data_IF_027673616047
#
_entry.id   IF_027673616047
#
_cell.length_a   1.000
_cell.length_b   1.000
_cell.length_c   1.000
_cell.angle_alpha   90.00
_cell.angle_beta   90.00
_cell.angle_gamma   90.00
#
_symmetry.space_group_name_H-M   'P 1'
#
loop_
_entity.id
_entity.type
_entity.pdbx_description
1 polymer ?
#
# COMPACT_ATOMS: atom_id res chain seq x y z
N UNK A 1 19.69 22.15 -35.37
CA UNK A 1 18.24 23.43 -34.49
C UNK A 1 17.00 23.31 -35.02
N UNK A 2 16.46 23.88 -33.39
CA UNK A 2 15.19 23.62 -33.79
C UNK A 2 14.15 22.73 -32.58
N UNK A 3 14.57 22.13 -31.51
CA UNK A 3 13.50 22.32 -30.56
C UNK A 3 12.47 22.18 -30.77
N UNK A 4 11.83 20.96 -30.75
CA UNK A 4 10.24 20.48 -29.88
C UNK A 4 10.02 19.85 -28.95
N UNK A 5 11.04 18.79 -28.14
CA UNK A 5 10.85 18.24 -27.27
C UNK A 5 10.48 18.73 -26.15
N UNK A 6 10.94 20.43 -26.06
CA UNK A 6 10.93 21.34 -24.48
C UNK A 6 9.63 20.83 -23.72
N UNK A 7 8.49 20.76 -24.23
CA UNK A 7 7.25 21.00 -23.56
C UNK A 7 6.67 20.12 -22.61
N UNK A 8 6.73 18.86 -23.00
CA UNK A 8 6.33 17.62 -22.43
C UNK A 8 7.03 17.41 -21.35
N UNK A 9 8.20 17.79 -20.68
CA UNK A 9 9.54 17.58 -19.84
C UNK A 9 8.84 18.30 -18.34
N UNK A 10 8.18 19.77 -18.81
CA UNK A 10 8.28 20.77 -17.64
C UNK A 10 7.04 20.31 -16.29
N UNK A 11 6.51 19.22 -16.96
CA UNK A 11 5.60 18.79 -16.67
C UNK A 11 5.29 18.07 -15.08
N UNK A 12 6.72 17.31 -15.30
CA UNK A 12 6.69 16.14 -14.51
C UNK A 12 7.68 16.73 -13.05
N UNK A 13 8.21 17.85 -13.15
CA UNK A 13 9.03 18.53 -12.45
C UNK A 13 8.27 18.96 -10.68
N UNK A 14 6.89 19.34 -10.77
CA UNK A 14 5.97 19.85 -9.80
C UNK A 14 5.72 18.81 -9.10
N UNK A 15 6.31 17.57 -9.21
CA UNK A 15 5.93 16.46 -7.78
C UNK A 15 7.50 16.31 -7.44
N UNK A 16 8.72 16.48 -7.82
CA UNK A 16 9.78 16.18 -7.13
C UNK A 16 10.55 14.74 -6.85
N UNK A 17 10.32 14.02 -8.34
CA UNK A 17 11.12 12.62 -7.97
C UNK A 17 12.30 13.01 -9.14
N UNK A 18 13.39 12.84 -8.22
CA UNK A 18 14.39 12.73 -9.26
C UNK A 18 14.36 10.97 -9.96
N UNK A 19 13.88 10.74 -11.27
CA UNK A 19 13.89 9.74 -12.35
C UNK A 19 15.12 9.70 -12.86
N UNK A 20 16.43 9.52 -12.44
CA UNK A 20 17.56 9.06 -12.65
C UNK A 20 17.54 7.89 -13.67
N UNK A 21 17.78 8.12 -14.92
CA UNK A 21 17.61 7.50 -16.27
C UNK A 21 17.61 5.65 -15.85
N UNK A 22 16.81 5.03 -16.15
CA UNK A 22 16.70 3.88 -16.58
C UNK A 22 17.05 3.46 -17.99
N UNK A 23 17.90 2.84 -18.45
CA UNK A 23 18.02 2.73 -19.79
C UNK A 23 17.39 1.79 -20.49
N UNK A 24 17.20 1.84 -21.71
CA UNK A 24 16.11 0.95 -22.74
C UNK A 24 17.12 -0.28 -22.86
N UNK A 25 16.38 -1.22 -22.28
CA UNK A 25 16.86 -2.49 -22.85
C UNK A 25 15.72 -3.42 -22.87
N UNK A 26 15.54 -4.39 -23.82
CA UNK A 26 14.67 -5.19 -24.59
C UNK A 26 14.10 -6.55 -23.64
N UNK A 27 14.40 -6.38 -22.48
CA UNK A 27 13.46 -7.25 -21.52
C UNK A 27 13.16 -6.44 -20.29
N UNK A 28 11.66 -5.90 -20.29
CA UNK A 28 11.21 -5.29 -18.97
C UNK A 28 11.19 -6.67 -18.12
N UNK A 29 11.69 -5.97 -17.06
CA UNK A 29 12.04 -7.29 -15.56
C UNK A 29 10.66 -7.48 -15.65
N UNK A 30 9.85 -8.25 -14.63
CA UNK A 30 9.02 -8.79 -14.30
C UNK A 30 8.02 -7.56 -13.47
N UNK A 31 8.96 -6.71 -12.34
CA UNK A 31 8.51 -5.56 -11.61
C UNK A 31 8.25 -4.26 -12.41
N UNK A 32 9.21 -3.73 -14.25
CA UNK A 32 8.79 -2.92 -14.57
C UNK A 32 7.46 -3.44 -15.42
N UNK A 33 7.14 -4.76 -15.61
CA UNK A 33 5.95 -4.91 -16.32
C UNK A 33 4.62 -4.83 -15.14
N UNK A 34 5.11 -5.15 -13.89
CA UNK A 34 3.87 -5.10 -13.33
C UNK A 34 3.52 -3.06 -12.72
N UNK A 35 4.78 -2.81 -12.85
CA UNK A 35 4.33 -1.13 -12.63
C UNK A 35 3.80 -0.40 -13.76
N UNK A 36 4.13 -1.23 -14.96
CA UNK A 36 3.01 -0.56 -16.04
C UNK A 36 2.00 -0.95 -16.19
N UNK A 37 1.46 -1.92 -15.85
CA UNK A 37 0.06 -2.67 -15.73
C UNK A 37 -0.97 -1.94 -15.10
N UNK A 38 0.40 -1.48 -13.87
CA UNK A 38 -0.63 -0.75 -12.46
C UNK A 38 -0.57 0.59 -13.08
N UNK A 39 0.25 1.08 -13.75
CA UNK A 39 -0.11 2.92 -14.12
C UNK A 39 -0.87 2.93 -15.25
N UNK A 40 -1.20 1.92 -16.36
CA UNK A 40 -2.37 1.70 -17.42
C UNK A 40 -3.80 1.05 -16.60
N UNK A 41 -3.48 0.71 -15.63
CA UNK A 41 -5.14 0.65 -14.59
C UNK A 41 -4.91 2.01 -13.67
N UNK A 42 -4.61 2.73 -13.47
CA UNK A 42 -4.27 3.70 -12.50
C UNK A 42 -4.78 5.13 -13.52
N UNK A 43 -4.31 4.80 -14.43
CA UNK A 43 -5.05 5.78 -15.57
C UNK A 43 -6.19 6.19 -16.08
N UNK A 44 -6.89 4.73 -16.50
CA UNK A 44 -7.89 4.49 -16.74
C UNK A 44 -9.29 4.82 -15.79
N UNK A 45 -9.56 5.66 -15.37
CA UNK A 45 -10.81 6.07 -14.43
C UNK A 45 -11.90 5.29 -15.35
N UNK A 46 -13.09 4.39 -15.16
CA UNK A 46 -14.12 3.81 -15.55
C UNK A 46 -13.82 2.17 -15.10
N UNK A 47 -15.05 1.89 -15.21
CA UNK A 47 -15.57 0.64 -14.71
C UNK A 47 -14.90 -0.39 -15.73
N UNK A 48 -14.35 0.06 -16.91
CA UNK A 48 -13.97 -1.11 -18.30
C UNK A 48 -11.94 -1.40 -18.43
N UNK A 49 -11.74 -0.68 -16.80
CA UNK A 49 -10.52 -1.30 -16.64
C UNK A 49 -10.89 -3.35 -16.99
N UNK A 50 -10.22 -3.51 -18.43
CA UNK A 50 -10.81 -4.85 -18.74
C UNK A 50 -9.80 -5.96 -17.59
N UNK A 51 -11.00 -6.42 -16.88
CA UNK A 51 -10.54 -7.91 -16.37
C UNK A 51 -9.31 -8.47 -16.68
N UNK A 52 -9.08 -8.66 -18.00
CA UNK A 52 -7.81 -8.85 -18.72
C UNK A 52 -6.57 -8.34 -18.17
N UNK A 53 -6.53 -6.83 -17.97
CA UNK A 53 -5.51 -5.77 -17.46
C UNK A 53 -5.22 -6.46 -16.04
N UNK A 54 -5.97 -6.55 -15.27
CA UNK A 54 -5.85 -6.88 -14.08
C UNK A 54 -5.46 -8.27 -13.80
N UNK A 55 -5.94 -9.35 -14.49
CA UNK A 55 -5.25 -10.44 -14.41
C UNK A 55 -3.88 -11.22 -14.99
N UNK A 56 -3.78 -10.01 -16.14
CA UNK A 56 -2.00 -9.68 -15.84
C UNK A 56 -1.16 -9.10 -15.02
N UNK A 57 -1.88 -7.86 -14.48
CA UNK A 57 -1.39 -7.71 -13.70
C UNK A 57 -1.13 -8.61 -12.19
N UNK A 58 -2.37 -9.39 -11.83
CA UNK A 58 -2.19 -10.32 -11.11
C UNK A 58 -1.04 -11.61 -11.09
N UNK A 59 -0.97 -12.22 -12.25
CA UNK A 59 -0.22 -13.36 -13.01
C UNK A 59 1.47 -12.53 -12.99
N UNK A 60 1.78 -11.39 -13.13
CA UNK A 60 3.27 -10.65 -12.82
C UNK A 60 3.19 -10.51 -11.30
N UNK A 61 2.39 -9.65 -10.63
CA UNK A 61 2.66 -10.06 -8.84
C UNK A 61 2.52 -11.52 -8.28
N UNK A 62 2.26 -12.69 -9.16
CA UNK A 62 2.31 -13.95 -8.64
C UNK A 62 3.96 -14.66 -8.50
N UNK A 63 4.37 -14.12 -9.88
CA UNK A 63 5.78 -14.02 -10.54
C UNK A 63 6.74 -13.13 -9.41
N UNK A 64 6.33 -12.34 -8.84
CA UNK A 64 7.53 -11.44 -7.90
C UNK A 64 7.23 -12.03 -6.45
N UNK A 65 5.90 -12.57 -6.69
CA UNK A 65 5.70 -13.14 -4.84
C UNK A 65 6.59 -14.75 -4.75
N UNK A 66 6.62 -15.14 -6.00
CA UNK A 66 7.00 -16.17 -5.82
C UNK A 66 8.78 -16.45 -5.95
N UNK A 67 9.42 -15.11 -6.31
CA UNK A 67 10.46 -14.53 -6.86
C UNK A 67 11.17 -14.44 -5.81
N UNK A 68 12.50 -15.43 -4.72
CA UNK A 68 12.92 -15.06 -3.73
C UNK A 68 14.37 -14.36 -3.75
N UNK A 69 14.76 -14.06 -4.64
CA UNK A 69 15.91 -13.17 -4.86
C UNK A 69 15.54 -12.01 -5.52
N UNK A 70 13.70 -11.47 -5.32
CA UNK A 70 13.68 -10.13 -4.91
C UNK A 70 14.28 -9.26 -4.63
N UNK A 71 14.92 -8.25 -5.07
CA UNK A 71 15.69 -7.21 -4.10
C UNK A 71 15.06 -6.34 -3.25
N UNK A 72 15.88 -5.49 -2.26
CA UNK A 72 14.59 -4.73 -1.60
C UNK A 72 14.05 -3.54 -2.30
N UNK A 73 14.47 -3.05 -3.36
CA UNK A 73 13.59 -2.11 -4.46
C UNK A 73 12.50 -2.64 -4.79
N UNK A 74 12.51 -3.87 -5.76
CA UNK A 74 11.19 -4.88 -5.85
C UNK A 74 10.52 -5.40 -5.33
N UNK A 75 10.75 -5.65 -3.61
CA UNK A 75 9.84 -5.90 -2.57
C UNK A 75 9.23 -4.93 -2.03
N UNK A 76 9.78 -3.36 -1.96
CA UNK A 76 9.24 -2.13 -1.87
C UNK A 76 8.20 -2.12 -2.89
N UNK A 77 8.50 -1.72 -4.23
CA UNK A 77 7.49 -1.86 -5.07
C UNK A 77 6.19 -2.37 -5.58
N UNK A 78 6.84 -3.90 -5.34
CA UNK A 78 5.86 -4.79 -5.18
C UNK A 78 4.81 -4.94 -4.23
N UNK A 79 4.95 -4.32 -2.88
CA UNK A 79 3.89 -4.40 -1.98
C UNK A 79 3.44 -2.73 -2.10
N UNK A 80 4.32 -1.88 -2.36
CA UNK A 80 3.14 -1.09 -2.39
C UNK A 80 2.10 -1.03 -3.83
N UNK A 81 2.64 -1.45 -4.82
CA UNK A 81 1.20 -1.90 -5.23
C UNK A 81 0.07 -2.60 -5.16
N UNK A 82 0.58 -3.76 -3.95
CA UNK A 82 -0.49 -5.01 -3.61
C UNK A 82 -0.94 -3.97 -2.54
N UNK A 83 -0.61 -2.52 -1.41
CA UNK A 83 -1.04 -1.62 -0.41
C UNK A 83 -2.38 -0.57 -1.55
N UNK A 84 -2.02 -0.69 -3.00
CA UNK A 84 -2.72 0.56 -3.84
C UNK A 84 -4.27 -0.39 -4.51
N UNK A 85 -4.00 -1.88 -4.55
CA UNK A 85 -4.67 -2.87 -4.81
C UNK A 85 -6.19 -2.97 -3.70
N UNK A 86 -5.12 -3.21 -2.40
CA UNK A 86 -6.46 -3.20 -1.26
C UNK A 86 -6.89 -1.53 -1.06
N UNK A 87 -6.18 -0.57 -1.50
CA UNK A 87 -6.99 0.73 -1.13
C UNK A 87 -7.93 0.97 -2.39
N UNK A 88 -7.95 0.55 -3.68
CA UNK A 88 -8.93 0.42 -4.42
C UNK A 88 -10.53 -0.25 -3.96
N UNK A 89 -10.28 -1.87 -3.41
CA UNK A 89 -11.45 -2.49 -2.40
C UNK A 89 -11.70 -2.02 -0.98
N UNK A 90 -10.98 -1.34 -0.05
CA UNK A 90 -10.85 -0.64 1.08
C UNK A 90 -10.06 0.35 1.11
N UNK A 91 -10.53 2.36 1.04
CA UNK A 91 -10.08 3.18 1.08
C UNK A 91 -9.27 3.16 2.00
N UNK A 92 -8.16 3.22 2.68
CA UNK A 92 -7.69 4.09 3.93
C UNK A 92 -7.83 5.11 3.91
N UNK A 93 -8.67 5.81 5.16
CA UNK A 93 -8.68 6.71 5.92
C UNK A 93 -7.68 7.39 6.05
N UNK A 94 -7.35 8.15 5.32
CA UNK A 94 -6.15 9.15 5.43
C UNK A 94 -5.53 9.73 6.46
N UNK A 95 -4.17 9.38 6.86
CA UNK A 95 -3.75 8.59 8.24
C UNK A 95 -2.99 9.99 8.78
N UNK A 96 -3.19 11.04 8.19
CA UNK A 96 -2.86 12.52 8.70
C UNK A 96 -3.97 13.40 9.32
N UNK A 97 -4.11 12.86 10.59
CA UNK A 97 -4.87 12.96 11.86
C UNK A 97 -6.45 12.74 12.38
N UNK A 98 -6.72 11.85 12.63
CA UNK A 98 -7.38 11.86 13.87
C UNK A 98 -7.07 10.86 14.57
N UNK A 99 -7.13 10.63 15.94
CA UNK A 99 -8.02 9.32 17.07
C UNK A 99 -9.50 9.49 17.01
N UNK A 100 -10.07 10.30 15.45
CA UNK A 100 -11.74 10.82 15.61
C UNK A 100 -12.01 10.25 14.36
N UNK A 101 -11.43 9.08 13.66
CA UNK A 101 -11.83 8.64 12.45
C UNK A 101 -12.76 7.52 12.88
N UNK A 102 -14.27 7.67 12.94
CA UNK A 102 -14.98 6.51 12.99
C UNK A 102 -14.60 5.12 12.60
N UNK A 103 -14.63 3.90 13.41
CA UNK A 103 -14.58 2.75 12.87
C UNK A 103 -15.59 2.63 11.90
N UNK A 104 -15.02 1.80 10.46
CA UNK A 104 -15.54 1.86 9.73
C UNK A 104 -16.31 0.30 9.67
N UNK A 105 -17.36 -0.44 9.26
CA UNK A 105 -17.91 -1.39 9.79
C UNK A 105 -18.18 -1.80 8.55
N UNK A 106 -17.33 -3.27 8.49
CA UNK A 106 -17.69 -4.39 7.93
C UNK A 106 -19.53 -4.79 7.54
N UNK A 107 -19.73 -5.21 6.61
CA UNK A 107 -21.12 -5.26 6.75
C UNK A 107 -21.08 -6.59 5.36
N UNK A 108 -22.47 -6.80 5.89
CA UNK A 108 -22.50 -8.36 5.03
C UNK A 108 -22.90 -7.62 3.50
N UNK A 109 -22.90 -8.32 2.53
CA UNK A 109 -23.08 -8.05 1.32
C UNK A 109 -23.83 -7.70 0.23
N UNK A 110 -25.30 -8.16 1.37
CA UNK A 110 -26.67 -7.91 1.13
C UNK A 110 -26.98 -6.32 2.07
N UNK A 111 -26.47 -6.22 2.70
CA UNK A 111 -26.92 -5.46 3.66
C UNK A 111 -26.78 -3.68 2.50
N UNK A 112 -28.26 -2.80 3.27
CA UNK A 112 -28.30 -2.02 2.40
C UNK A 112 -26.92 -1.22 2.83
N UNK A 113 -26.86 -0.46 1.73
CA UNK A 113 -25.52 0.87 1.42
C UNK A 113 -25.44 1.98 2.59
N UNK A 114 -25.29 1.75 3.82
CA UNK A 114 -24.85 3.29 4.43
C UNK A 114 -23.69 3.80 4.35
N UNK A 115 -23.65 5.45 3.81
CA UNK A 115 -22.23 5.84 3.77
C UNK A 115 -21.71 5.62 5.20
N UNK A 116 -20.02 5.35 4.82
CA UNK A 116 -19.13 4.48 5.84
C UNK A 116 -18.99 3.01 6.30
N UNK A 117 -19.87 2.27 5.38
CA UNK A 117 -19.95 0.94 5.58
C UNK A 117 -19.08 0.05 4.14
N UNK A 118 -18.22 -0.91 4.44
CA UNK A 118 -17.36 -1.82 3.80
C UNK A 118 -18.07 -2.84 3.67
N UNK A 119 -18.55 -3.52 2.35
CA UNK A 119 -19.01 -4.63 2.01
C UNK A 119 -17.97 -5.58 2.28
N UNK A 120 -18.05 -6.98 3.07
CA UNK A 120 -17.52 -8.23 3.52
C UNK A 120 -16.54 -8.20 2.04
N UNK A 121 -17.25 -8.75 0.97
CA UNK A 121 -16.31 -9.14 -0.22
C UNK A 121 -15.16 -7.89 -0.47
N UNK A 122 -15.32 -6.68 -0.39
CA UNK A 122 -14.55 -5.54 -0.52
C UNK A 122 -13.13 -5.22 0.58
N UNK A 123 -13.52 -5.66 1.75
CA UNK A 123 -13.38 -5.94 3.09
C UNK A 123 -12.32 -7.03 3.08
N UNK A 124 -12.59 -8.47 2.49
CA UNK A 124 -11.76 -10.04 2.56
C UNK A 124 -10.44 -9.80 1.17
N UNK A 125 -11.03 -8.82 0.24
CA UNK A 125 -10.61 -8.31 -1.12
C UNK A 125 -8.76 -7.57 -0.81
N UNK A 126 -9.07 -6.58 0.05
CA UNK A 126 -7.86 -5.53 0.85
C UNK A 126 -7.56 -6.21 1.74
N UNK A 127 -8.08 -6.77 2.45
CA UNK A 127 -7.13 -7.87 3.91
C UNK A 127 -6.25 -8.78 3.07
N UNK A 128 -6.52 -9.24 1.90
CA UNK A 128 -5.79 -10.29 1.07
C UNK A 128 -4.67 -9.72 0.19
N UNK A 129 -4.82 -8.74 -0.32
CA UNK A 129 -3.74 -7.45 -0.78
C UNK A 129 -3.02 -7.11 0.31
N UNK A 130 -3.15 -6.66 1.39
CA UNK A 130 -2.26 -6.18 2.58
C UNK A 130 -1.73 -7.54 3.21
N UNK A 131 -2.03 -8.47 3.42
CA UNK A 131 -1.20 -9.82 3.79
C UNK A 131 -0.30 -10.33 2.73
N UNK A 132 -0.48 -10.09 1.52
CA UNK A 132 0.67 -10.07 0.28
C UNK A 132 1.29 -9.14 0.39
N UNK A 133 1.40 -7.82 0.79
CA UNK A 133 1.98 -6.78 0.96
C UNK A 133 3.29 -6.69 1.98
N UNK A 134 2.34 -7.34 3.47
CA UNK A 134 3.11 -7.62 4.82
C UNK A 134 3.90 -8.89 4.49
N UNK A 135 3.72 -10.46 3.98
CA UNK A 135 4.29 -11.26 3.46
C UNK A 135 5.95 -11.08 2.96
N UNK A 136 5.65 -9.68 1.84
CA UNK A 136 6.86 -9.32 1.10
C UNK A 136 8.06 -9.00 1.97
N UNK A 137 7.22 -7.29 2.90
CA UNK A 137 7.74 -7.06 3.80
C UNK A 137 8.30 -7.45 4.93
N UNK A 138 8.16 -8.79 5.24
CA UNK A 138 8.55 -9.86 5.91
C UNK A 138 10.17 -10.42 5.61
N UNK A 139 10.25 -10.34 4.29
CA UNK A 139 11.56 -10.43 3.67
C UNK A 139 12.76 -9.67 3.95
N UNK A 140 12.20 -8.24 4.72
CA UNK A 140 13.02 -7.21 4.77
C UNK A 140 13.68 -7.99 6.32
N UNK A 141 15.04 -7.15 6.78
CA UNK A 141 15.50 -7.38 7.66
C UNK A 141 14.77 -7.33 8.85
N UNK A 142 14.94 -7.61 10.23
CA UNK A 142 13.42 -7.34 11.40
C UNK A 142 14.13 -6.12 11.33
N UNK A 143 15.26 -5.44 12.00
CA UNK A 143 15.39 -3.95 11.99
C UNK A 143 15.01 -2.92 10.96
N UNK A 144 14.44 -3.63 9.62
CA UNK A 144 14.31 -2.40 8.99
C UNK A 144 12.61 -1.66 9.05
N UNK A 145 13.39 -0.24 9.07
CA UNK A 145 12.13 0.62 9.55
C UNK A 145 10.74 0.83 8.54
N UNK A 146 11.10 0.33 7.42
CA UNK A 146 9.61 0.27 6.98
C UNK A 146 8.92 -1.00 7.11
N UNK A 147 9.53 -2.24 7.10
CA UNK A 147 8.85 -3.49 7.99
C UNK A 147 8.44 -3.05 9.20
N UNK A 148 8.71 -2.25 9.94
CA UNK A 148 8.26 -2.00 11.10
C UNK A 148 7.15 -1.24 11.20
N UNK A 149 7.22 0.19 10.29
CA UNK A 149 6.01 1.06 10.09
C UNK A 149 4.95 -0.01 9.26
N UNK A 150 4.81 -0.52 8.75
CA UNK A 150 4.14 -1.32 7.40
C UNK A 150 3.64 -2.45 8.61
N UNK A 151 3.94 -3.37 10.06
CA UNK A 151 3.38 -3.85 10.51
C UNK A 151 2.57 -2.90 11.38
N UNK A 152 2.65 -1.63 11.75
CA UNK A 152 2.06 -0.38 12.45
C UNK A 152 0.53 -0.49 12.21
N UNK A 153 1.18 -0.14 10.70
CA UNK A 153 -0.04 0.40 9.34
C UNK A 153 -0.95 -0.79 9.24
N UNK A 154 -0.74 -2.29 9.47
CA UNK A 154 -1.62 -3.34 9.52
C UNK A 154 -2.10 -3.41 11.04
N UNK A 155 -1.56 -3.28 11.94
CA UNK A 155 -2.20 -3.50 13.35
C UNK A 155 -3.25 -1.93 13.33
N UNK A 156 -2.49 -0.77 12.75
CA UNK A 156 -3.82 0.06 12.62
C UNK A 156 -5.23 -0.09 11.83
N UNK A 157 -4.68 -0.64 10.56
CA UNK A 157 -5.76 -0.73 9.67
C UNK A 157 -7.17 -1.90 10.56
N UNK A 158 -6.26 -2.81 11.38
CA UNK A 158 -7.72 -3.57 11.89
C UNK A 158 -8.16 -3.29 12.55
N UNK A 159 -7.86 -2.72 13.51
CA UNK A 159 -8.09 -1.05 14.35
C UNK A 159 -9.45 -0.79 14.01
N UNK A 160 -9.50 0.17 12.45
CA UNK A 160 -9.60 0.92 11.88
C UNK A 160 -11.25 -0.04 11.64
N UNK A 161 -10.77 -1.60 11.30
CA UNK A 161 -12.23 -2.02 10.56
C UNK A 161 -13.21 -3.07 11.70
N UNK A 162 -12.60 -2.70 12.67
CA UNK A 162 -13.03 -3.44 14.05
C UNK A 162 -12.75 -4.28 14.47
N UNK A 163 -11.20 -4.80 13.55
CA UNK A 163 -11.10 -6.28 14.06
C UNK A 163 -10.17 -6.77 15.39
N UNK A 164 -10.98 -6.49 15.86
CA UNK A 164 -9.79 -7.38 17.38
C UNK A 164 -8.94 -7.67 17.37
N UNK A 165 -9.18 -9.06 17.46
CA UNK A 165 -8.35 -10.56 17.37
C UNK A 165 -7.55 -10.07 16.26
N UNK A 166 -7.57 -9.48 15.06
CA UNK A 166 -6.35 -9.36 14.38
C UNK A 166 -5.56 -8.14 14.66
N UNK A 167 -6.01 -7.05 15.29
CA UNK A 167 -5.34 -6.30 15.58
C UNK A 167 -4.22 -6.60 16.87
N UNK A 168 -4.82 -6.97 17.78
CA UNK A 168 -4.53 -7.84 18.70
C UNK A 168 -2.98 -8.65 18.29
N UNK A 169 -3.00 -9.60 17.38
CA UNK A 169 -2.08 -10.49 16.87
C UNK A 169 -0.95 -9.41 16.18
N UNK A 170 -1.63 -8.58 15.40
CA UNK A 170 -0.85 -7.59 14.45
C UNK A 170 0.16 -6.94 15.46
N UNK A 171 -0.04 -6.35 16.37
CA UNK A 171 0.52 -5.70 17.73
C UNK A 171 1.46 -6.69 18.72
N UNK A 172 0.85 -7.93 19.23
CA UNK A 172 2.07 -8.78 19.30
C UNK A 172 3.43 -8.98 18.77
N UNK A 173 2.86 -9.29 17.27
CA UNK A 173 4.34 -9.20 16.33
C UNK A 173 4.87 -8.40 16.41
N UNK A 174 4.10 -7.26 16.25
CA UNK A 174 5.13 -5.77 16.22
C UNK A 174 5.79 -5.78 18.00
N UNK A 175 5.45 -6.29 19.07
CA UNK A 175 5.88 -6.24 20.38
C UNK A 175 7.21 -6.77 20.23
N UNK A 176 6.83 -8.05 19.11
CA UNK A 176 8.07 -9.24 19.47
C UNK A 176 8.94 -8.81 18.60
N UNK A 177 8.79 -7.84 17.35
CA UNK A 177 10.12 -6.98 16.87
C UNK A 177 10.64 -5.87 16.85
N UNK A 178 10.18 -4.88 17.64
CA UNK A 178 10.77 -3.84 18.97
C UNK A 178 11.03 -4.49 20.27
N UNK A 179 11.07 -5.53 20.27
CA UNK A 179 11.29 -6.25 21.80
C UNK A 179 10.43 -5.14 22.71
N UNK A 180 9.55 -4.46 23.00
CA UNK A 180 8.60 -3.61 23.95
C UNK A 180 7.04 -3.88 24.08
N UNK A 181 6.59 -3.76 24.84
CA UNK A 181 5.34 -3.73 24.90
C UNK A 181 4.92 -2.06 25.60
N UNK A 182 5.41 -1.65 25.51
CA UNK A 182 5.26 0.04 25.90
C UNK A 182 4.22 0.71 24.19
N UNK A 183 2.85 0.68 25.13
CA UNK A 183 1.84 1.41 23.69
C UNK A 183 2.67 2.51 23.16
N UNK A 184 3.26 3.42 23.96
CA UNK A 184 3.88 4.58 22.93
C UNK A 184 5.51 4.58 22.17
N UNK A 185 5.57 3.37 22.55
CA UNK A 185 6.83 2.81 21.42
C UNK A 185 6.47 2.01 20.34
N UNK A 186 5.33 1.31 20.60
CA UNK A 186 4.66 0.34 19.59
C UNK A 186 3.73 1.41 18.38
N UNK A 187 3.41 2.58 19.06
CA UNK A 187 2.35 3.49 18.04
C UNK A 187 2.42 4.81 18.73
N UNK A 188 4.06 5.57 18.46
CA UNK A 188 4.51 6.84 18.60
C UNK A 188 3.09 7.70 18.39
N UNK A 189 3.37 8.74 19.26
CA UNK A 189 2.13 9.91 18.86
C UNK A 189 2.83 10.53 17.35
N UNK A 190 2.08 11.02 16.79
CA UNK A 190 2.45 11.94 15.60
C UNK A 190 2.91 12.71 15.63
N UNK A 191 4.78 13.01 15.27
CA UNK A 191 5.62 14.44 15.46
C UNK A 191 4.54 15.59 15.63
N UNK A 192 4.73 16.72 16.30
CA UNK A 192 4.15 18.11 16.35
C UNK A 192 4.05 18.61 14.56
N UNK A 193 3.22 18.94 14.43
CA UNK A 193 3.03 19.66 13.29
C UNK A 193 3.77 20.90 13.04
N UNK A 194 4.74 20.99 11.88
CA UNK A 194 5.91 22.21 12.31
C UNK A 194 4.90 23.19 11.83
N UNK A 195 3.76 23.42 11.33
CA UNK A 195 3.08 24.63 11.11
C UNK A 195 1.88 24.83 12.17
N UNK A 196 1.64 24.18 13.37
CA UNK A 196 1.08 24.45 14.06
C UNK A 196 1.37 24.19 15.85
N UNK A 197 2.34 23.00 15.42
CA UNK A 197 3.17 22.97 16.57
C UNK A 197 1.71 21.54 17.58
N UNK A 198 0.62 21.78 17.01
CA UNK A 198 -0.06 20.33 17.50
C UNK A 198 0.59 19.21 17.30
N UNK A 199 0.22 17.92 18.54
CA UNK A 199 0.49 16.59 17.99
C UNK A 199 -0.81 16.12 18.58
#
# INVERSE_FOLDING_TARGET
>A
MNNKSSKVINSLVALGMVVSALPAYADETPLARALKHYEEISKKQGASIQASQLAKLEKELKALEADEKLDRNGILSTAMIFQRLAQKHAPSLNFRGSRMVPQVQVVADDAPAKDGNIKQKNYNAAEGYRLRAMALYNRLPETDPTRINEQRNLASWYYHYGQKQQEELQTQQLSKLLHTTDRDKLFPPPPPCPACGMG
#
